data_IF_931166284896
#
_entry.id   IF_931166284896
#
_cell.length_a   1.000
_cell.length_b   1.000
_cell.length_c   1.000
_cell.angle_alpha   90.00
_cell.angle_beta   90.00
_cell.angle_gamma   90.00
#
_symmetry.space_group_name_H-M   'P 1'
#
loop_
_entity.id
_entity.type
_entity.pdbx_description
1 polymer ?
#
# COMPACT_ATOMS: atom_id res chain seq x y z
N UNK A 1 7.39 -24.47 -2.34
CA UNK A 1 7.71 -23.45 -3.44
C UNK A 1 7.99 -22.08 -3.03
N UNK A 2 9.46 -21.47 -2.52
CA UNK A 2 9.24 -20.69 -2.33
C UNK A 2 9.50 -19.75 -3.67
N UNK A 3 8.92 -18.83 -4.07
CA UNK A 3 8.34 -17.92 -5.03
C UNK A 3 9.73 -17.23 -5.14
N UNK A 4 10.67 -18.22 -6.21
CA UNK A 4 11.91 -17.30 -7.02
C UNK A 4 10.90 -16.02 -7.38
N UNK A 5 11.37 -14.44 -6.47
CA UNK A 5 10.63 -13.65 -6.96
C UNK A 5 11.09 -13.41 -8.09
N UNK A 6 9.65 -12.75 -8.95
CA UNK A 6 9.31 -13.08 -10.61
C UNK A 6 10.76 -11.01 -10.98
N UNK A 7 11.76 -11.83 -11.73
CA UNK A 7 12.54 -10.71 -12.36
C UNK A 7 12.09 -10.49 -13.77
N UNK A 8 11.89 -9.66 -13.92
CA UNK A 8 12.00 -8.58 -15.40
C UNK A 8 12.81 -8.16 -16.04
N UNK A 9 13.51 -8.52 -17.00
CA UNK A 9 14.55 -7.87 -18.11
C UNK A 9 13.71 -7.48 -18.93
N UNK A 10 14.28 -6.36 -18.98
CA UNK A 10 14.33 -5.69 -20.56
C UNK A 10 15.80 -6.08 -21.02
N UNK A 11 15.70 -6.34 -22.15
CA UNK A 11 16.65 -6.38 -23.23
C UNK A 11 16.83 -5.90 -24.35
N UNK A 12 18.04 -4.83 -24.08
CA UNK A 12 18.59 -4.02 -26.07
C UNK A 12 19.56 -4.72 -26.21
N UNK A 13 19.20 -4.54 -27.90
CA UNK A 13 19.74 -4.93 -28.61
C UNK A 13 19.97 -3.80 -29.87
N UNK A 14 20.99 -3.55 -30.55
CA UNK A 14 21.00 -2.77 -31.89
C UNK A 14 20.12 -3.37 -32.76
N UNK A 15 19.60 -2.39 -33.76
CA UNK A 15 18.66 -2.44 -34.40
C UNK A 15 19.14 -3.41 -35.56
N UNK A 16 20.67 -3.52 -36.16
CA UNK A 16 21.33 -4.38 -36.93
C UNK A 16 22.57 -4.89 -36.57
N UNK A 17 22.97 -6.11 -37.01
CA UNK A 17 24.12 -6.94 -36.20
C UNK A 17 25.35 -5.44 -36.34
N UNK A 18 25.83 -5.92 -34.91
CA UNK A 18 26.90 -4.44 -34.73
C UNK A 18 27.39 -4.13 -33.60
N UNK A 19 27.87 -2.75 -32.84
CA UNK A 19 27.60 -2.76 -31.85
C UNK A 19 27.06 -1.37 -31.80
N UNK A 20 26.95 -0.48 -30.37
CA UNK A 20 26.36 0.74 -30.40
C UNK A 20 27.36 0.95 -29.10
N UNK A 21 26.88 3.08 -28.86
CA UNK A 21 27.42 3.53 -27.51
C UNK A 21 26.77 3.57 -26.72
N UNK A 22 26.63 3.03 -25.75
CA UNK A 22 26.33 3.52 -24.30
C UNK A 22 26.26 4.60 -23.91
N UNK A 23 25.98 5.79 -24.00
CA UNK A 23 25.93 6.87 -23.63
C UNK A 23 26.70 7.01 -22.31
N UNK A 24 27.79 7.74 -21.95
CA UNK A 24 28.30 7.93 -20.86
C UNK A 24 27.57 8.93 -19.93
N UNK A 25 26.82 9.67 -20.09
CA UNK A 25 25.43 10.80 -19.46
C UNK A 25 24.64 10.19 -20.03
N UNK A 26 23.77 10.29 -18.78
CA UNK A 26 22.67 10.05 -18.70
C UNK A 26 21.37 11.02 -19.04
N UNK A 27 19.93 11.24 -19.19
CA UNK A 27 19.87 12.18 -19.65
C UNK A 27 18.80 13.05 -18.34
N UNK A 28 18.94 12.48 -17.33
CA UNK A 28 19.12 13.29 -15.84
C UNK A 28 20.27 13.89 -15.75
N UNK A 29 21.29 13.72 -16.28
CA UNK A 29 22.59 14.73 -16.02
C UNK A 29 23.67 13.67 -15.53
N UNK A 30 23.35 12.28 -15.02
CA UNK A 30 24.45 11.66 -14.63
C UNK A 30 25.35 10.48 -15.64
N UNK A 31 26.18 10.45 -14.97
CA UNK A 31 27.32 10.00 -15.61
C UNK A 31 27.73 8.47 -15.60
N UNK A 32 28.10 7.56 -15.91
CA UNK A 32 28.04 6.19 -16.18
C UNK A 32 29.36 5.60 -15.71
N UNK A 33 30.17 6.92 -15.37
CA UNK A 33 31.88 6.34 -14.91
C UNK A 33 32.39 8.22 -14.35
N UNK A 34 33.34 8.50 -13.59
CA UNK A 34 33.89 9.55 -13.14
C UNK A 34 33.77 11.05 -14.36
N UNK A 35 34.14 9.94 -15.53
CA UNK A 35 34.51 11.29 -16.43
C UNK A 35 33.21 11.10 -17.34
N UNK A 36 32.04 10.59 -17.55
CA UNK A 36 31.32 11.06 -18.19
C UNK A 36 31.45 10.34 -19.82
N UNK A 37 32.39 9.56 -19.85
CA UNK A 37 32.66 8.87 -21.15
C UNK A 37 31.80 7.50 -21.41
N UNK A 38 31.21 7.50 -22.54
CA UNK A 38 30.77 6.33 -22.72
C UNK A 38 31.03 5.11 -23.30
N UNK A 39 30.78 3.99 -23.26
CA UNK A 39 31.04 2.65 -23.35
C UNK A 39 30.51 2.00 -24.74
N UNK A 40 32.10 2.43 -25.77
CA UNK A 40 31.57 1.30 -27.21
C UNK A 40 31.59 0.27 -27.10
N UNK A 41 31.04 -0.09 -28.31
CA UNK A 41 31.46 -1.38 -28.81
C UNK A 41 30.27 -2.52 -27.98
N UNK A 42 29.32 -1.67 -27.13
CA UNK A 42 27.89 -2.48 -26.91
C UNK A 42 27.82 -3.32 -28.01
N UNK A 43 27.27 -4.63 -27.21
CA UNK A 43 26.45 -5.47 -28.08
C UNK A 43 24.99 -5.50 -27.78
N UNK A 44 25.04 -5.99 -26.24
CA UNK A 44 23.83 -6.20 -25.53
C UNK A 44 23.54 -5.34 -24.26
N UNK A 45 22.57 -4.80 -23.83
CA UNK A 45 22.22 -4.21 -22.49
C UNK A 45 21.20 -5.51 -22.12
N UNK A 46 20.89 -6.00 -20.76
CA UNK A 46 20.42 -5.96 -19.55
C UNK A 46 19.88 -5.44 -18.50
N UNK A 47 18.40 -4.96 -18.42
CA UNK A 47 18.45 -4.12 -17.37
C UNK A 47 17.12 -5.73 -16.53
N UNK A 48 17.71 -5.02 -14.94
CA UNK A 48 16.66 -6.27 -14.47
C UNK A 48 16.04 -5.19 -13.29
N UNK A 49 15.02 -5.93 -13.11
CA UNK A 49 13.55 -4.75 -12.15
C UNK A 49 12.91 -6.25 -11.50
N UNK A 50 12.34 -5.46 -10.50
CA UNK A 50 11.77 -5.98 -9.39
C UNK A 50 10.28 -6.18 -10.19
N UNK A 51 9.89 -7.35 -9.72
CA UNK A 51 8.39 -7.74 -10.85
C UNK A 51 6.93 -7.09 -9.88
N UNK A 52 7.51 -6.88 -8.61
CA UNK A 52 5.96 -6.01 -8.40
C UNK A 52 6.20 -4.15 -8.43
N UNK A 53 7.58 -3.90 -9.28
CA UNK A 53 7.74 -2.71 -9.63
C UNK A 53 7.31 -2.51 -11.43
N UNK A 54 5.96 -2.67 -11.47
CA UNK A 54 5.67 -3.06 -12.49
C UNK A 54 5.68 -1.59 -13.73
N UNK A 55 5.69 -0.29 -13.44
CA UNK A 55 6.11 0.43 -13.79
C UNK A 55 7.73 0.98 -14.41
N UNK A 56 8.76 -0.20 -13.85
CA UNK A 56 9.97 -0.24 -14.18
C UNK A 56 10.71 0.93 -13.55
N UNK A 57 10.48 1.55 -12.94
CA UNK A 57 10.85 2.77 -11.88
C UNK A 57 12.01 2.91 -11.23
N UNK A 58 12.18 1.92 -10.77
CA UNK A 58 13.72 1.39 -9.39
C UNK A 58 14.43 -0.07 -10.31
N UNK A 59 14.98 0.05 -11.31
CA UNK A 59 16.01 -0.94 -11.59
C UNK A 59 17.07 -1.48 -10.32
N UNK A 60 17.36 -2.78 -10.68
CA UNK A 60 18.17 -3.37 -9.35
C UNK A 60 20.00 -3.74 -9.65
N UNK A 61 19.62 -4.10 -11.02
CA UNK A 61 20.95 -4.08 -11.66
C UNK A 61 20.93 -3.94 -13.49
N UNK A 62 21.96 -3.97 -13.85
CA UNK A 62 22.53 -3.91 -15.18
C UNK A 62 23.48 -4.38 -15.47
N UNK A 63 23.41 -5.10 -17.05
CA UNK A 63 24.40 -5.75 -17.15
C UNK A 63 24.55 -5.61 -18.61
N UNK A 64 26.42 -4.91 -19.09
CA UNK A 64 26.06 -4.36 -20.69
C UNK A 64 26.97 -4.86 -21.05
N UNK A 65 26.85 -6.21 -22.09
CA UNK A 65 28.10 -6.69 -22.75
C UNK A 65 28.84 -5.98 -24.02
N UNK A 66 29.86 -6.07 -23.94
CA UNK A 66 31.09 -5.39 -25.07
C UNK A 66 31.86 -6.32 -26.26
N UNK A 67 31.39 -6.16 -27.23
CA UNK A 67 31.25 -6.98 -28.34
C UNK A 67 33.11 -6.89 -28.91
N UNK A 68 34.09 -6.57 -27.60
CA UNK A 68 35.92 -6.62 -28.05
C UNK A 68 36.13 -7.94 -27.73
N UNK A 69 37.54 -7.81 -28.15
CA UNK A 69 37.77 -9.90 -28.57
C UNK A 69 38.33 -9.77 -27.26
N UNK A 70 38.50 -8.75 -26.12
CA UNK A 70 39.55 -9.49 -24.63
C UNK A 70 38.31 -9.77 -23.75
N UNK A 71 36.82 -9.15 -23.95
CA UNK A 71 36.13 -9.50 -22.91
C UNK A 71 34.76 -9.95 -23.32
N UNK A 72 34.92 -11.00 -24.40
CA UNK A 72 34.12 -11.45 -25.39
C UNK A 72 33.05 -12.67 -24.39
N UNK A 73 32.07 -12.30 -24.46
CA UNK A 73 31.06 -12.53 -23.34
C UNK A 73 31.14 -12.59 -22.04
N UNK A 74 31.99 -11.38 -21.30
CA UNK A 74 31.63 -11.19 -20.17
C UNK A 74 30.96 -9.99 -19.94
N UNK A 75 29.50 -9.83 -19.33
CA UNK A 75 29.13 -8.72 -18.93
C UNK A 75 29.59 -7.74 -18.10
N UNK A 76 29.59 -6.85 -18.11
CA UNK A 76 29.96 -5.67 -16.96
C UNK A 76 28.60 -5.41 -16.05
N UNK A 77 28.49 -5.89 -15.10
CA UNK A 77 27.48 -5.21 -13.89
C UNK A 77 27.33 -4.09 -13.19
N UNK A 78 26.29 -3.57 -13.01
CA UNK A 78 26.36 -2.18 -12.54
C UNK A 78 25.50 -2.34 -11.75
N UNK A 79 25.82 -2.17 -9.84
CA UNK A 79 24.46 -2.29 -9.38
C UNK A 79 24.09 -0.46 -9.08
N UNK A 80 22.45 -0.90 -8.75
CA UNK A 80 22.13 0.36 -8.56
C UNK A 80 22.30 1.15 -6.88
N UNK A 81 22.59 2.40 -6.86
CA UNK A 81 22.83 3.04 -5.41
C UNK A 81 21.97 3.05 -4.67
N UNK A 82 20.79 3.26 -5.08
CA UNK A 82 19.53 3.64 -4.38
C UNK A 82 19.24 5.26 -4.25
N UNK A 83 20.01 6.47 -5.25
CA UNK A 83 20.20 7.61 -5.42
C UNK A 83 18.33 7.75 -5.63
N UNK A 84 18.24 9.15 -5.62
CA UNK A 84 17.06 9.20 -6.48
C UNK A 84 17.37 9.46 -8.14
N UNK A 85 16.14 8.79 -8.52
CA UNK A 85 15.85 9.04 -10.21
C UNK A 85 17.00 7.98 -10.88
N UNK A 86 17.65 6.94 -10.12
CA UNK A 86 18.37 6.27 -10.19
C UNK A 86 19.96 6.93 -10.69
N UNK A 87 20.29 8.10 -10.16
CA UNK A 87 21.25 8.40 -10.72
C UNK A 87 22.58 7.93 -10.51
N UNK A 88 22.34 7.27 -9.78
CA UNK A 88 24.22 6.37 -9.61
C UNK A 88 24.52 5.02 -9.33
N UNK A 89 25.03 4.27 -10.11
CA UNK A 89 25.80 3.11 -10.37
C UNK A 89 26.72 2.96 -9.78
N UNK A 90 27.54 1.49 -9.67
CA UNK A 90 28.67 1.09 -9.17
C UNK A 90 28.75 -0.46 -9.75
N UNK A 91 29.67 -0.19 -10.69
CA UNK A 91 30.60 -1.18 -11.09
C UNK A 91 30.64 -2.71 -10.21
N UNK A 92 30.17 -3.72 -10.50
CA UNK A 92 30.78 -4.77 -9.45
C UNK A 92 31.70 -5.88 -10.14
N UNK A 93 32.59 -5.48 -9.51
CA UNK A 93 33.94 -6.40 -9.28
C UNK A 93 33.67 -7.90 -8.93
N UNK A 94 34.06 -8.86 -9.81
CA UNK A 94 33.56 -9.97 -9.08
C UNK A 94 35.24 -10.63 -8.70
N UNK A 95 35.22 -11.69 -7.67
CA UNK A 95 36.40 -11.86 -7.18
C UNK A 95 37.22 -13.04 -8.72
N UNK A 96 38.09 -12.76 -9.57
CA UNK A 96 38.73 -13.15 -10.53
C UNK A 96 38.32 -12.58 -11.57
N UNK A 97 37.38 -11.27 -11.84
CA UNK A 97 37.31 -10.97 -12.98
C UNK A 97 35.89 -10.80 -13.65
N UNK A 98 35.20 -12.15 -13.45
CA UNK A 98 33.77 -11.95 -13.67
C UNK A 98 32.99 -12.55 -12.29
N UNK A 99 31.87 -11.48 -12.79
CA UNK A 99 31.24 -11.16 -11.36
C UNK A 99 29.33 -12.07 -11.80
N UNK A 100 28.80 -12.85 -11.62
CA UNK A 100 27.60 -14.50 -11.55
C UNK A 100 27.22 -13.42 -11.11
N UNK A 101 25.60 -13.23 -11.68
CA UNK A 101 24.26 -13.13 -11.17
C UNK A 101 24.17 -14.29 -10.67
N UNK A 102 23.32 -13.73 -8.92
CA UNK A 102 22.61 -14.86 -8.43
C UNK A 102 21.25 -14.26 -8.44
N UNK A 103 20.27 -15.37 -7.46
CA UNK A 103 18.89 -15.16 -6.88
C UNK A 103 19.41 -14.49 -5.68
N UNK A 104 20.91 -14.66 -5.08
CA UNK A 104 20.87 -13.70 -3.43
C UNK A 104 20.90 -12.16 -3.74
N UNK A 105 21.79 -12.25 -5.16
CA UNK A 105 22.32 -10.67 -4.87
C UNK A 105 21.21 -9.95 -5.65
N UNK A 106 20.08 -10.78 -6.88
CA UNK A 106 19.38 -9.64 -6.78
C UNK A 106 18.33 -9.31 -5.63
N UNK A 107 18.15 -10.53 -4.60
CA UNK A 107 17.18 -10.30 -3.61
C UNK A 107 17.95 -8.75 -2.50
N UNK A 108 19.63 -9.70 -2.20
CA UNK A 108 19.90 -8.29 -1.63
C UNK A 108 19.78 -6.93 -2.25
N UNK A 109 19.64 -6.91 -3.42
CA UNK A 109 19.37 -5.51 -4.09
C UNK A 109 18.08 -4.92 -3.80
N UNK A 110 16.78 -5.65 -3.91
CA UNK A 110 15.83 -5.23 -4.25
C UNK A 110 15.75 -4.93 -2.56
N UNK A 111 16.25 -5.60 -1.43
CA UNK A 111 16.38 -5.04 -0.06
C UNK A 111 17.23 -3.94 0.04
N UNK A 112 17.87 -3.64 -0.78
CA UNK A 112 18.92 -2.32 -0.76
C UNK A 112 17.54 -1.60 -1.44
N UNK A 113 17.06 -1.37 -2.05
CA UNK A 113 16.41 -0.14 -3.15
C UNK A 113 15.38 -0.11 -2.12
N UNK A 114 13.91 -1.16 -2.23
CA UNK A 114 12.75 -1.17 -2.07
C UNK A 114 12.15 -1.79 -0.20
N UNK A 115 13.57 -2.05 0.57
CA UNK A 115 13.08 -2.37 1.80
C UNK A 115 11.46 -3.03 1.94
N UNK A 116 11.72 -4.54 0.70
CA UNK A 116 10.06 -4.81 1.00
C UNK A 116 9.61 -5.44 2.65
N UNK A 117 8.40 -5.26 2.99
CA UNK A 117 7.90 -5.63 3.91
C UNK A 117 6.68 -6.03 3.63
N UNK A 118 6.24 -7.36 4.60
CA UNK A 118 5.11 -8.03 4.52
C UNK A 118 4.08 -7.66 6.22
N UNK A 119 3.15 -6.47 5.98
CA UNK A 119 3.33 -6.18 7.02
C UNK A 119 1.90 -6.81 8.12
N UNK A 120 2.23 -7.38 9.16
CA UNK A 120 0.88 -8.43 9.86
C UNK A 120 0.28 -7.09 10.84
N UNK A 121 -1.07 -6.82 10.11
CA UNK A 121 -2.01 -6.17 10.82
C UNK A 121 -2.66 -6.25 12.41
N UNK A 122 -1.96 -7.87 12.73
CA UNK A 122 -3.04 -8.25 13.84
C UNK A 122 -1.65 -8.11 14.78
N UNK A 123 -0.75 -8.16 14.71
CA UNK A 123 0.93 -8.04 15.61
C UNK A 123 0.47 -7.04 16.41
N UNK A 124 0.49 -7.59 17.98
CA UNK A 124 0.65 -6.37 19.07
C UNK A 124 1.79 -5.99 19.90
N UNK A 125 2.45 -7.36 19.54
CA UNK A 125 3.95 -7.92 20.40
C UNK A 125 5.04 -6.72 20.15
N UNK A 126 6.21 -6.82 20.06
CA UNK A 126 7.40 -5.86 20.17
C UNK A 126 8.02 -6.12 18.53
N UNK A 127 8.16 -7.36 17.83
CA UNK A 127 8.32 -7.23 16.93
C UNK A 127 7.66 -8.08 16.05
N UNK A 128 8.07 -9.21 14.67
CA UNK A 128 7.84 -10.34 14.12
C UNK A 128 8.86 -10.36 12.63
N UNK A 129 8.83 -11.14 12.37
CA UNK A 129 9.65 -11.85 11.17
C UNK A 129 9.26 -11.11 9.67
N UNK A 130 10.61 -10.30 9.21
CA UNK A 130 9.88 -10.00 7.76
C UNK A 130 10.04 -11.11 7.06
N UNK A 131 9.51 -11.84 5.94
CA UNK A 131 9.25 -13.01 5.23
C UNK A 131 9.91 -12.66 4.36
N UNK A 132 10.71 -12.02 3.64
CA UNK A 132 11.73 -11.55 2.64
C UNK A 132 13.13 -11.78 3.62
N UNK A 133 13.43 -11.71 4.38
CA UNK A 133 14.67 -12.24 5.21
C UNK A 133 14.28 -13.52 5.91
N UNK A 134 13.50 -14.34 5.61
CA UNK A 134 13.13 -15.69 6.68
C UNK A 134 13.63 -16.63 5.71
N UNK A 135 14.67 -17.61 6.21
CA UNK A 135 15.57 -18.41 5.36
C UNK A 135 16.77 -17.92 4.52
N UNK A 136 16.99 -16.37 4.28
CA UNK A 136 17.94 -15.96 3.64
C UNK A 136 18.52 -15.06 4.94
N UNK A 137 20.14 -15.17 4.48
CA UNK A 137 20.91 -14.37 5.18
C UNK A 137 21.23 -13.09 4.86
N UNK A 138 20.17 -12.39 5.48
CA UNK A 138 19.98 -10.79 5.18
C UNK A 138 21.41 -10.33 6.20
N UNK A 139 22.44 -10.24 5.89
CA UNK A 139 23.86 -10.45 6.66
C UNK A 139 23.84 -8.92 6.26
N UNK A 140 23.45 -7.96 5.58
CA UNK A 140 23.87 -6.56 5.10
C UNK A 140 22.52 -5.94 5.53
N UNK A 141 22.28 -4.52 7.10
CA UNK A 141 21.43 -4.11 7.37
C UNK A 141 20.45 -3.57 6.56
N UNK A 142 20.72 -3.49 4.83
CA UNK A 142 19.73 -2.46 3.89
C UNK A 142 18.53 -3.24 4.12
N UNK A 143 18.20 -5.03 4.79
CA UNK A 143 17.18 -5.81 4.92
C UNK A 143 16.64 -5.88 6.36
N UNK A 144 16.00 -5.33 6.83
CA UNK A 144 15.86 -5.64 8.49
C UNK A 144 15.19 -7.20 8.82
N UNK A 145 15.67 -8.15 9.92
CA UNK A 145 14.87 -9.38 9.57
C UNK A 145 13.82 -9.54 10.28
N UNK A 146 13.28 -8.14 10.85
CA UNK A 146 11.83 -7.79 11.89
C UNK A 146 11.33 -6.59 11.18
N UNK A 147 10.40 -6.42 11.55
CA UNK A 147 9.10 -5.32 12.02
C UNK A 147 9.03 -5.49 13.02
N UNK A 148 9.57 -3.86 13.84
CA UNK A 148 9.03 -3.84 14.87
C UNK A 148 7.91 -3.09 14.98
N UNK A 149 7.16 -3.14 16.28
CA UNK A 149 5.66 -2.69 16.84
C UNK A 149 5.88 -2.21 17.99
N UNK A 150 5.60 -0.98 18.02
CA UNK A 150 5.20 0.21 19.18
C UNK A 150 4.60 0.81 19.69
N UNK A 151 3.88 0.91 20.38
CA UNK A 151 3.14 2.27 21.03
C UNK A 151 3.33 3.42 20.44
N UNK A 152 1.76 3.71 19.58
CA UNK A 152 1.70 5.11 18.52
C UNK A 152 1.45 6.10 19.59
N UNK A 153 2.23 7.24 20.23
CA UNK A 153 1.68 7.77 21.26
C UNK A 153 1.51 9.29 21.21
N UNK A 154 1.07 9.60 19.78
CA UNK A 154 1.27 10.58 19.53
C UNK A 154 -0.71 11.14 19.46
N UNK A 155 -1.48 10.20 19.85
CA UNK A 155 -2.60 10.26 19.93
C UNK A 155 -3.14 9.08 21.01
N UNK A 156 -3.85 9.46 21.53
CA UNK A 156 -4.50 9.20 23.14
C UNK A 156 -6.25 8.93 22.35
N UNK A 157 -6.75 7.89 22.50
CA UNK A 157 -8.17 7.80 22.47
C UNK A 157 -8.82 6.82 23.31
N UNK A 158 -9.80 7.20 24.29
CA UNK A 158 -10.56 6.45 24.93
C UNK A 158 -11.09 5.24 24.48
N UNK A 159 -10.45 4.05 25.03
CA UNK A 159 -10.79 2.70 24.57
C UNK A 159 -10.75 2.03 23.96
N UNK A 160 -9.17 3.07 22.75
CA UNK A 160 -7.95 2.12 21.86
C UNK A 160 -6.97 2.36 22.43
N UNK A 161 -6.43 1.81 21.42
CA UNK A 161 -4.86 1.80 21.65
C UNK A 161 -4.13 1.49 20.00
N UNK A 162 -3.20 2.08 19.37
CA UNK A 162 -2.54 2.35 18.26
C UNK A 162 -1.13 1.63 18.63
N UNK A 163 -0.97 0.84 17.27
CA UNK A 163 0.48 0.06 17.62
C UNK A 163 1.42 1.24 16.02
N UNK A 164 2.40 1.29 16.01
CA UNK A 164 3.01 1.90 15.08
C UNK A 164 3.49 0.68 14.50
N UNK A 165 3.95 0.09 13.13
CA UNK A 165 5.00 -1.09 12.40
C UNK A 165 5.62 0.17 11.92
N UNK A 166 7.20 0.06 12.16
CA UNK A 166 8.44 0.80 11.49
C UNK A 166 9.72 -0.93 10.99
N UNK A 167 9.86 -0.45 9.63
CA UNK A 167 11.43 -1.18 9.15
C UNK A 167 12.47 -0.90 9.49
N UNK A 168 13.42 -1.36 10.16
CA UNK A 168 14.45 -1.14 10.34
C UNK A 168 14.93 -0.09 11.76
N UNK A 169 15.87 0.39 11.88
CA UNK A 169 16.24 1.29 13.06
C UNK A 169 16.42 2.63 12.40
N UNK A 170 16.60 2.95 11.01
CA UNK A 170 17.38 3.86 10.43
C UNK A 170 16.35 5.24 10.11
N UNK A 171 14.51 5.04 10.70
CA UNK A 171 13.70 5.81 9.93
C UNK A 171 13.35 6.15 8.65
N UNK A 172 14.37 5.11 7.76
CA UNK A 172 14.14 5.03 6.36
C UNK A 172 12.83 4.66 5.81
N UNK A 173 12.69 4.71 4.63
CA UNK A 173 11.23 4.43 4.20
C UNK A 173 11.04 2.99 3.92
N UNK A 174 10.04 2.55 3.32
CA UNK A 174 10.02 0.92 2.69
C UNK A 174 8.95 1.02 2.25
N UNK A 175 8.49 -0.40 1.29
CA UNK A 175 7.94 -0.59 0.74
C UNK A 175 7.13 -1.59 1.08
N UNK A 176 5.58 -1.41 1.33
CA UNK A 176 4.40 -2.58 1.95
C UNK A 176 3.86 -3.36 -0.07
N UNK A 177 4.58 -5.11 0.35
CA UNK A 177 4.16 -5.65 -0.83
C UNK A 177 2.69 -7.04 -0.69
N UNK A 178 2.11 -6.29 0.64
CA UNK A 178 1.00 -7.29 1.33
C UNK A 178 0.84 -7.09 2.95
N UNK A 179 -0.07 -7.89 2.93
CA UNK A 179 -0.74 -7.74 4.49
C UNK A 179 -0.99 -9.27 4.70
N UNK A 180 -0.74 -9.57 6.18
CA UNK A 180 -1.46 -10.84 7.06
C UNK A 180 -2.48 -10.40 8.20
N UNK A 181 -3.06 -11.43 7.74
CA UNK A 181 -4.10 -11.92 9.22
C UNK A 181 -5.47 -10.57 8.80
N UNK A 182 -5.43 -9.83 7.42
CA UNK A 182 -6.24 -8.90 7.56
C UNK A 182 -6.59 -9.17 5.86
N UNK A 183 -6.99 -10.38 5.57
CA UNK A 183 -7.30 -11.21 3.57
C UNK A 183 -8.59 -10.72 3.37
N UNK A 184 -8.07 -8.87 2.72
CA UNK A 184 -8.80 -8.63 1.31
C UNK A 184 -8.02 -7.32 1.23
N UNK A 185 -7.04 -6.72 1.50
CA UNK A 185 -6.25 -5.68 1.50
C UNK A 185 -5.87 -5.65 -0.03
N UNK A 186 -5.88 -6.53 -0.82
CA UNK A 186 -6.18 -6.97 -2.07
C UNK A 186 -6.33 -6.09 -2.70
N UNK A 187 -7.68 -5.23 -2.26
CA UNK A 187 -8.19 -3.93 -3.10
C UNK A 187 -6.81 -2.52 -3.00
N UNK A 188 -6.60 -2.54 -1.93
CA UNK A 188 -4.92 -1.82 -1.69
C UNK A 188 -4.18 -2.53 -2.81
N UNK A 189 -3.35 -1.74 -3.81
CA UNK A 189 -3.22 -2.35 -4.77
C UNK A 189 -1.57 -2.64 -4.49
N UNK A 190 -0.79 -3.25 -3.18
CA UNK A 190 0.46 -2.60 -3.12
C UNK A 190 1.44 -3.44 -4.56
N UNK A 191 2.44 -2.76 -4.58
CA UNK A 191 3.19 -2.27 -3.66
C UNK A 191 2.87 -1.55 -3.36
N UNK A 192 2.43 -0.43 -1.70
CA UNK A 192 2.84 0.82 -1.15
C UNK A 192 4.69 1.16 -1.44
N UNK A 193 4.52 2.37 -1.73
CA UNK A 193 5.98 2.58 -1.75
C UNK A 193 6.49 3.92 -1.11
N UNK A 194 7.15 3.89 -0.62
CA UNK A 194 8.11 4.82 0.49
C UNK A 194 7.09 5.02 1.58
N UNK A 195 6.73 3.84 2.17
CA UNK A 195 5.70 4.18 3.53
C UNK A 195 7.01 4.94 4.46
N UNK A 196 6.99 5.75 4.99
CA UNK A 196 7.37 6.54 6.36
C UNK A 196 6.67 5.75 8.06
N UNK A 197 5.59 5.76 7.36
CA UNK A 197 4.44 5.09 9.01
C UNK A 197 3.37 4.28 8.85
N UNK A 198 3.61 3.50 9.52
CA UNK A 198 1.83 2.28 9.53
C UNK A 198 1.42 2.16 11.26
N UNK A 199 0.09 2.65 11.10
CA UNK A 199 -0.42 2.71 12.52
C UNK A 199 -1.69 1.65 12.22
N UNK A 200 -2.11 0.69 13.04
CA UNK A 200 -2.75 0.04 13.33
C UNK A 200 -3.62 0.30 14.51
N UNK A 201 -5.10 0.51 14.91
CA UNK A 201 -5.99 0.82 15.77
C UNK A 201 -6.43 -0.49 15.95
N UNK A 202 -6.78 -0.84 17.54
CA UNK A 202 -7.49 -1.25 17.57
C UNK A 202 -8.08 -0.89 19.21
N UNK A 203 -9.41 -1.80 19.36
CA UNK A 203 -10.09 -1.51 20.70
C UNK A 203 -9.43 -2.11 21.84
N UNK A 204 -9.50 -1.16 23.00
CA UNK A 204 -8.70 -1.56 24.26
C UNK A 204 -9.80 -1.70 25.09
N UNK A 205 -10.04 -2.91 26.11
CA UNK A 205 -10.74 -3.38 26.73
C UNK A 205 -9.46 -3.92 27.97
N UNK A 206 -10.54 -3.72 29.41
CA UNK A 206 -9.41 -4.12 30.42
C UNK A 206 -8.60 -5.64 30.59
N UNK A 207 -9.66 -6.17 30.13
CA UNK A 207 -9.06 -7.71 29.64
C UNK A 207 -8.58 -7.80 28.89
N UNK A 208 -7.00 -8.12 28.51
CA UNK A 208 -5.86 -8.05 27.19
C UNK A 208 -6.34 -9.04 26.73
N UNK A 209 -6.42 -10.24 26.75
CA UNK A 209 -7.14 -11.24 26.59
C UNK A 209 -8.61 -11.38 25.67
N UNK A 210 -9.11 -10.18 25.47
CA UNK A 210 -10.42 -9.95 24.76
C UNK A 210 -10.19 -10.39 23.33
N UNK A 211 -10.61 -11.22 22.91
CA UNK A 211 -11.06 -10.97 21.01
C UNK A 211 -11.15 -9.48 20.74
N UNK A 212 -11.69 -8.53 21.18
CA UNK A 212 -11.80 -7.42 20.78
C UNK A 212 -10.63 -6.45 20.26
N UNK A 213 -9.86 -7.13 21.47
CA UNK A 213 -8.34 -6.14 21.53
C UNK A 213 -7.28 -6.63 20.18
N UNK A 214 -7.44 -7.76 19.89
CA UNK A 214 -6.01 -8.60 18.78
C UNK A 214 -6.94 -7.96 17.14
N UNK A 215 -7.96 -7.72 17.16
CA UNK A 215 -9.02 -8.00 15.88
C UNK A 215 -8.68 -5.99 15.56
N UNK A 216 -8.22 -5.74 14.13
CA UNK A 216 -7.41 -4.60 13.53
C UNK A 216 -8.93 -3.98 13.61
N UNK A 217 -9.18 -2.35 13.49
CA UNK A 217 -10.01 -1.97 13.11
C UNK A 217 -9.75 -0.76 11.96
N UNK A 218 -8.71 0.07 12.37
CA UNK A 218 -8.55 0.98 11.07
C UNK A 218 -6.91 0.76 11.30
N UNK A 219 -6.61 1.30 9.80
CA UNK A 219 -4.83 1.22 9.47
C UNK A 219 -4.75 2.55 8.56
N UNK A 220 -3.57 3.39 9.06
CA UNK A 220 -3.08 4.36 8.31
C UNK A 220 -2.28 3.89 7.86
N UNK A 221 -1.77 4.93 6.91
CA UNK A 221 -0.42 4.59 5.82
C UNK A 221 -0.09 5.84 5.71
N UNK A 222 1.37 6.41 5.53
CA UNK A 222 1.59 7.20 5.53
C UNK A 222 3.20 6.98 4.11
N UNK A 223 3.15 7.96 3.25
CA UNK A 223 3.94 8.01 2.30
C UNK A 223 4.61 9.01 1.78
N UNK A 224 5.43 9.05 0.54
CA UNK A 224 5.93 10.43 -0.07
C UNK A 224 6.30 11.30 1.44
N UNK A 225 7.32 11.17 2.15
CA UNK A 225 8.11 11.94 2.90
C UNK A 225 6.76 12.29 3.77
N UNK A 226 5.72 12.22 3.57
CA UNK A 226 4.36 12.10 5.01
C UNK A 226 3.41 13.27 4.11
N UNK A 227 3.40 13.13 3.06
CA UNK A 227 2.36 14.05 2.03
C UNK A 227 1.29 12.83 1.45
N UNK A 228 1.65 12.14 1.38
CA UNK A 228 0.57 10.69 1.33
C UNK A 228 0.07 9.87 2.32
N UNK A 229 -1.11 10.16 3.19
CA UNK A 229 -2.15 9.96 3.67
C UNK A 229 -3.35 9.13 3.30
N UNK A 230 -3.37 7.39 3.81
CA UNK A 230 -4.23 6.54 3.57
C UNK A 230 -4.56 6.39 4.46
N UNK A 231 -6.41 6.08 4.82
CA UNK A 231 -6.62 5.44 5.73
C UNK A 231 -7.71 4.36 5.10
N UNK A 232 -7.49 2.92 6.05
CA UNK A 232 -8.49 1.62 5.62
C UNK A 232 -9.20 1.45 7.05
N UNK A 233 -10.77 1.02 6.89
CA UNK A 233 -11.09 0.96 7.87
C UNK A 233 -11.22 -0.83 7.69
N UNK A 234 -11.77 -1.58 8.20
CA UNK A 234 -12.21 -2.83 8.68
C UNK A 234 -14.01 -3.01 8.14
N UNK A 235 -14.27 -3.34 7.29
CA UNK A 235 -15.70 -3.87 6.77
C UNK A 235 -16.50 -4.68 7.32
N UNK A 236 -15.47 -5.72 7.10
CA UNK A 236 -16.40 -7.44 7.02
C UNK A 236 -16.83 -7.92 8.93
N UNK A 237 -17.38 -8.88 8.75
CA UNK A 237 -17.60 -9.18 10.39
C UNK A 237 -16.89 -10.63 10.64
N UNK A 238 -16.79 -11.88 9.64
CA UNK A 238 -16.08 -12.88 9.38
C UNK A 238 -14.88 -12.73 9.84
N UNK A 239 -14.76 -13.44 9.99
CA UNK A 239 -13.52 -13.94 10.92
C UNK A 239 -12.26 -14.39 9.90
N UNK A 240 -12.69 -14.72 8.73
CA UNK A 240 -11.57 -15.61 7.52
C UNK A 240 -11.55 -14.72 6.46
N UNK A 241 -12.13 -13.55 6.27
CA UNK A 241 -11.67 -12.01 5.17
C UNK A 241 -11.93 -11.04 5.98
N UNK A 242 -10.93 -10.50 6.23
CA UNK A 242 -11.24 -9.11 6.03
C UNK A 242 -11.18 -8.19 5.20
N UNK A 243 -12.79 -7.72 4.88
CA UNK A 243 -12.75 -6.80 3.86
C UNK A 243 -12.73 -5.27 4.37
N UNK A 244 -11.67 -4.78 3.70
CA UNK A 244 -11.03 -3.32 3.87
C UNK A 244 -11.88 -2.47 3.23
N UNK A 245 -12.55 -1.18 3.28
CA UNK A 245 -12.83 0.26 2.82
C UNK A 245 -11.48 1.55 3.13
N UNK A 246 -11.15 2.22 1.81
CA UNK A 246 -10.64 3.39 1.60
C UNK A 246 -11.33 4.34 2.75
N UNK A 247 -10.78 5.59 3.56
CA UNK A 247 -11.73 6.52 3.95
C UNK A 247 -11.30 7.42 3.88
N UNK A 248 -10.97 7.88 2.33
CA UNK A 248 -10.62 8.91 1.53
C UNK A 248 -11.64 10.47 1.97
N UNK A 249 -12.87 9.96 1.93
CA UNK A 249 -13.87 10.91 2.45
C UNK A 249 -14.03 11.99 3.63
N UNK A 250 -13.23 10.93 4.34
CA UNK A 250 -13.31 11.32 5.95
C UNK A 250 -12.09 11.98 7.11
N UNK A 251 -11.03 10.82 6.04
CA UNK A 251 -9.80 10.84 6.62
C UNK A 251 -8.98 10.90 5.69
N UNK A 252 -8.85 10.90 4.71
CA UNK A 252 -8.01 11.47 3.55
C UNK A 252 -7.18 13.01 3.02
N UNK A 253 -6.15 12.45 3.18
CA UNK A 253 -4.59 13.65 3.85
C UNK A 253 -4.83 14.24 5.18
N UNK A 254 -5.31 13.32 5.89
CA UNK A 254 -5.15 14.05 7.65
C UNK A 254 -4.12 12.90 7.94
N UNK A 255 -3.19 13.15 8.71
CA UNK A 255 -2.46 12.22 9.91
C UNK A 255 -3.08 11.93 11.30
N UNK A 256 -2.93 11.09 12.07
CA UNK A 256 -3.73 10.89 12.94
C UNK A 256 -4.01 11.76 13.90
N UNK A 257 -3.29 12.52 13.98
CA UNK A 257 -3.36 14.11 15.17
C UNK A 257 -4.15 14.69 14.37
N UNK A 258 -3.92 15.18 13.58
CA UNK A 258 -5.04 15.94 13.17
C UNK A 258 -6.47 15.13 12.90
N UNK A 259 -6.45 13.64 12.66
CA UNK A 259 -7.77 13.06 12.73
C UNK A 259 -8.69 13.17 14.18
N UNK A 260 -7.85 12.67 14.67
CA UNK A 260 -8.00 12.74 16.34
C UNK A 260 -8.50 14.41 16.91
N UNK A 261 -8.16 15.41 16.63
CA UNK A 261 -8.11 16.79 16.99
C UNK A 261 -9.50 17.38 16.78
N UNK A 262 -10.33 16.33 15.99
CA UNK A 262 -11.59 16.83 15.08
C UNK A 262 -12.84 16.25 16.02
N UNK A 263 -12.20 14.99 16.95
CA UNK A 263 -13.24 13.63 17.23
C UNK A 263 -13.41 12.75 15.99
N UNK A 264 -13.38 13.13 14.89
CA UNK A 264 -13.67 12.08 13.76
C UNK A 264 -12.98 10.59 13.59
N UNK A 265 -11.89 10.63 14.26
CA UNK A 265 -11.20 9.42 14.13
C UNK A 265 -11.49 9.01 15.38
N UNK A 266 -12.00 9.18 16.45
CA UNK A 266 -12.85 8.35 17.09
C UNK A 266 -14.26 8.00 16.98
N UNK A 267 -14.85 8.89 16.26
CA UNK A 267 -15.89 8.39 15.90
C UNK A 267 -16.59 6.90 14.73
N UNK A 268 -15.20 7.30 13.99
CA UNK A 268 -15.34 6.12 13.16
C UNK A 268 -14.36 4.77 13.64
N UNK A 269 -13.50 5.02 15.31
CA UNK A 269 -13.27 3.21 15.77
C UNK A 269 -14.54 2.85 15.91
N UNK A 270 -15.33 3.62 17.08
CA UNK A 270 -16.76 3.33 17.46
C UNK A 270 -17.94 3.00 16.00
N UNK A 271 -17.71 3.85 15.29
CA UNK A 271 -19.04 3.17 14.09
C UNK A 271 -18.17 1.81 13.68
N UNK A 272 -16.69 1.48 13.48
CA UNK A 272 -16.25 0.38 13.22
C UNK A 272 -16.62 -0.87 14.15
N UNK A 273 -16.66 -0.24 15.20
CA UNK A 273 -16.41 -1.53 16.47
C UNK A 273 -17.95 -1.26 16.64
N UNK A 274 -18.87 -0.90 16.44
CA UNK A 274 -20.52 -1.06 16.49
C UNK A 274 -20.57 -2.07 15.57
N UNK A 275 -20.49 -1.77 14.11
CA UNK A 275 -20.72 -2.68 12.48
C UNK A 275 -19.69 -3.97 13.06
N UNK A 276 -18.99 -3.76 13.49
CA UNK A 276 -18.16 -5.48 13.96
C UNK A 276 -18.48 -6.07 15.07
N UNK A 277 -19.76 -5.65 15.52
CA UNK A 277 -20.19 -5.98 16.86
C UNK A 277 -18.94 -6.31 17.95
N UNK A 278 -18.36 -5.50 18.23
CA UNK A 278 -16.78 -5.94 18.84
C UNK A 278 -16.92 -5.29 19.76
N UNK A 279 -17.44 -5.85 21.60
CA UNK A 279 -17.70 -5.31 22.68
C UNK A 279 -16.66 -5.57 23.39
N UNK A 280 -16.26 -5.06 24.46
CA UNK A 280 -15.43 -5.78 25.57
C UNK A 280 -16.44 -6.45 26.06
N UNK A 281 -16.15 -7.79 27.05
CA UNK A 281 -16.73 -8.07 27.80
C UNK A 281 -17.67 -7.95 29.41
N UNK A 282 -16.91 -6.66 29.64
CA UNK A 282 -17.42 -5.57 30.46
C UNK A 282 -18.73 -4.56 30.29
N UNK A 283 -18.45 -4.10 29.02
CA UNK A 283 -19.43 -3.44 28.58
C UNK A 283 -20.60 -4.42 28.60
N UNK A 284 -20.42 -5.52 27.83
CA UNK A 284 -21.75 -6.37 28.56
C UNK A 284 -22.34 -6.82 30.09
N UNK A 285 -21.11 -6.71 30.35
CA UNK A 285 -22.04 -7.40 31.58
C UNK A 285 -22.67 -5.76 31.93
N UNK A 286 -22.12 -5.18 32.14
CA UNK A 286 -22.68 -3.83 32.31
C UNK A 286 -24.27 -3.25 31.60
N UNK A 287 -24.47 -3.65 30.62
CA UNK A 287 -25.65 -3.73 30.47
C UNK A 287 -26.55 -4.63 30.62
N UNK A 288 -25.64 -6.53 30.44
CA UNK A 288 -26.81 -6.82 31.02
C UNK A 288 -27.28 -6.88 32.62
N UNK A 289 -26.34 -6.35 33.55
CA UNK A 289 -26.93 -6.08 34.76
C UNK A 289 -28.64 -4.77 34.80
N UNK A 290 -27.58 -3.84 34.10
CA UNK A 290 -28.81 -2.72 33.69
C UNK A 290 -30.41 -3.23 33.46
N UNK A 291 -30.01 -4.04 32.49
CA UNK A 291 -31.36 -4.56 31.68
C UNK A 291 -32.01 -5.39 32.36
N UNK A 292 -31.49 -6.03 33.76
CA UNK A 292 -32.11 -6.86 34.30
C UNK A 292 -32.90 -5.72 35.37
N UNK A 293 -31.82 -5.10 36.21
CA UNK A 293 -32.88 -3.98 37.08
C UNK A 293 -33.84 -3.46 36.48
N UNK A 294 -33.57 -3.19 35.31
CA UNK A 294 -34.78 -1.98 34.43
C UNK A 294 -36.07 -3.52 34.25
N UNK A 295 -35.85 -4.69 34.31
CA UNK A 295 -36.45 -5.37 33.87
C UNK A 295 -37.45 -6.06 36.14
N UNK A 296 -36.83 -5.72 36.77
CA UNK A 296 -36.99 -6.01 38.17
C UNK A 296 -38.20 -5.07 38.16
N UNK A 297 -38.02 -3.61 38.00
CA UNK A 297 -38.60 -2.43 38.24
C UNK A 297 -40.20 -2.95 37.56
N UNK A 298 -40.20 -3.44 36.45
CA UNK A 298 -41.43 -3.77 35.43
C UNK A 298 -42.32 -5.05 36.55
N UNK A 299 -41.71 -5.59 36.98
CA UNK A 299 -41.79 -6.47 38.00
C UNK A 299 -43.33 -6.33 39.29
N UNK A 300 -43.08 -5.28 39.46
CA UNK A 300 -43.80 -4.56 40.77
C UNK A 300 -44.91 -4.44 40.10
N UNK A 301 -45.91 -5.68 40.74
CA UNK A 301 -46.87 -5.96 40.72
C UNK A 301 -47.98 -4.96 40.92
N UNK A 302 -48.55 -4.61 40.05
CA UNK A 302 -49.93 -2.96 40.76
C UNK A 302 -50.82 -3.15 41.28
N UNK A 303 -50.69 -3.52 42.81
CA UNK A 303 -51.33 -3.64 44.11
C UNK A 303 -52.14 -2.35 43.94
N UNK A 304 -52.97 -1.88 43.81
CA UNK A 304 -54.62 -1.43 43.64
C UNK A 304 -54.46 -0.07 44.21
N UNK A 305 -54.76 0.91 43.42
CA UNK A 305 -55.59 2.31 43.71
C UNK A 305 -56.34 2.92 42.32
N UNK A 306 -57.28 2.63 42.63
CA UNK A 306 -58.39 4.26 42.28
C UNK A 306 -58.41 4.37 40.65
N UNK A 307 -59.79 4.15 40.04
CA UNK A 307 -60.77 4.65 39.37
C UNK A 307 -60.22 5.87 39.21
N UNK A 308 -59.69 7.24 38.93
CA UNK A 308 -59.97 8.59 38.58
C UNK A 308 -59.84 8.60 37.21
N UNK A 309 -61.42 8.79 36.54
CA UNK A 309 -61.94 9.06 35.16
C UNK A 309 -60.90 10.57 34.72
N UNK A 310 -60.36 10.76 34.16
CA UNK A 310 -59.63 11.83 33.75
C UNK A 310 -59.02 11.83 32.01
N UNK A 311 -60.35 12.92 31.61
CA UNK A 311 -60.57 12.73 30.14
C UNK A 311 -59.28 13.52 29.36
N UNK A 312 -58.80 12.70 27.91
CA UNK A 312 -57.74 13.75 27.47
C UNK A 312 -58.45 14.93 26.93
N UNK A 313 -57.83 16.12 27.17
CA UNK A 313 -58.04 17.31 26.04
C UNK A 313 -57.32 17.47 24.77
N UNK A 314 -57.81 17.59 23.92
CA UNK A 314 -57.05 17.68 22.43
C UNK A 314 -56.00 18.83 22.61
N UNK A 315 -55.15 18.76 22.27
CA UNK A 315 -54.44 20.48 21.65
C UNK A 315 -54.33 20.96 20.90
N UNK A 316 -54.45 21.87 20.39
CA UNK A 316 -54.99 22.64 19.42
C UNK A 316 -54.22 22.56 18.40
N UNK A 317 -55.04 22.53 16.81
CA UNK A 317 -54.83 22.16 15.52
C UNK A 317 -54.22 23.41 15.19
N UNK A 318 -52.53 23.44 15.17
CA UNK A 318 -51.91 24.66 14.47
C UNK A 318 -52.53 25.09 13.03
N UNK A 319 -52.59 26.54 12.59
CA UNK A 319 -53.40 27.15 11.41
C UNK A 319 -51.92 26.68 9.74
N UNK A 320 -53.23 26.37 9.20
CA UNK A 320 -52.41 25.89 7.91
C UNK A 320 -51.77 27.23 7.20
N UNK A 321 -50.03 26.51 7.26
CA UNK A 321 -48.98 27.11 6.40
C UNK A 321 -49.17 27.62 5.18
N UNK A 322 -49.51 28.93 4.59
CA UNK A 322 -49.42 29.15 2.78
C UNK A 322 -47.91 28.47 2.02
N UNK A 323 -48.77 28.36 1.02
CA UNK A 323 -47.58 27.80 -0.20
C UNK A 323 -46.27 28.77 -0.43
N UNK A 324 -45.51 28.24 -0.16
CA UNK A 324 -44.50 28.75 -1.02
C UNK A 324 -43.94 29.18 -2.31
N UNK A 325 -43.88 29.74 -3.48
CA UNK A 325 -43.51 29.90 -4.68
C UNK A 325 -42.54 28.98 -5.55
N UNK A 326 -43.23 28.06 -6.34
CA UNK A 326 -42.07 27.62 -7.41
C UNK A 326 -41.21 28.64 -7.88
N UNK A 327 -39.83 27.81 -7.59
CA UNK A 327 -39.07 28.57 -8.48
C UNK A 327 -38.33 27.74 -9.25
N UNK A 328 -38.62 27.98 -11.07
CA UNK A 328 -37.94 27.23 -11.81
C UNK A 328 -36.74 27.40 -11.83
N UNK A 329 -35.63 26.19 -12.15
CA UNK A 329 -34.44 26.92 -12.80
C UNK A 329 -33.99 25.77 -13.46
N UNK A 330 -34.27 25.95 -14.54
CA UNK A 330 -33.65 25.33 -15.96
C UNK A 330 -32.68 24.96 -16.07
N UNK A 331 -32.26 24.03 -16.76
CA UNK A 331 -30.98 23.84 -17.48
C UNK A 331 -29.55 22.85 -17.06
N UNK A 332 -29.64 21.69 -17.04
CA UNK A 332 -28.40 21.22 -17.72
C UNK A 332 -28.26 19.79 -17.75
N UNK A 333 -28.62 18.50 -18.78
CA UNK A 333 -27.90 17.37 -18.38
C UNK A 333 -26.36 17.11 -19.09
N UNK A 334 -25.42 16.48 -18.57
CA UNK A 334 -24.46 16.02 -18.94
C UNK A 334 -24.60 15.17 -20.19
N UNK A 335 -23.75 15.12 -20.48
CA UNK A 335 -23.59 14.93 -21.77
C UNK A 335 -23.16 12.86 -21.86
N UNK A 336 -24.30 11.77 -21.84
CA UNK A 336 -23.90 11.11 -21.87
C UNK A 336 -22.96 10.36 -23.02
N UNK A 337 -21.96 10.16 -22.88
CA UNK A 337 -20.90 9.54 -24.11
C UNK A 337 -21.13 8.09 -24.39
N UNK A 338 -22.64 8.14 -25.37
CA UNK A 338 -22.89 6.79 -25.79
C UNK A 338 -21.59 6.13 -26.59
N UNK A 339 -20.69 5.21 -26.07
CA UNK A 339 -19.60 4.68 -27.02
C UNK A 339 -20.74 2.87 -27.79
N UNK A 340 -21.11 3.83 -28.71
CA UNK A 340 -20.97 2.67 -29.71
C UNK A 340 -20.01 1.85 -30.01
N UNK A 341 -20.16 0.66 -29.37
CA UNK A 341 -19.40 -0.59 -29.03
C UNK A 341 -19.61 -1.42 -30.90
N UNK A 342 -18.95 -1.12 -32.14
CA UNK A 342 -19.08 -1.49 -33.28
C UNK A 342 -18.38 -3.00 -33.47
N UNK A 343 -18.94 -3.69 -33.36
CA UNK A 343 -17.99 -5.22 -33.61
C UNK A 343 -18.24 -5.01 -35.49
N UNK A 344 -16.47 -5.28 -35.65
CA UNK A 344 -16.36 -5.45 -36.72
C UNK A 344 -15.65 -6.46 -36.65
N UNK A 345 -16.46 -7.67 -37.13
CA UNK A 345 -16.01 -9.04 -37.91
C UNK A 345 -15.04 -8.94 -38.76
N UNK A 346 -14.11 -9.53 -39.06
CA UNK A 346 -13.31 -9.69 -39.35
C UNK A 346 -11.11 -10.03 -39.51
N UNK A 347 -11.21 -10.97 -39.48
CA UNK A 347 -10.14 -11.65 -39.27
C UNK A 347 -9.15 -11.19 -40.60
N UNK A 348 -8.06 -10.84 -40.73
CA UNK A 348 -6.70 -10.99 -41.34
C UNK A 348 -5.62 -10.14 -40.37
N UNK A 349 -4.23 -10.32 -40.36
CA UNK A 349 -3.04 -9.83 -40.16
C UNK A 349 -2.82 -10.02 -38.87
N UNK A 350 -1.96 -10.99 -38.47
CA UNK A 350 -1.31 -11.25 -37.25
C UNK A 350 0.20 -10.32 -36.98
N UNK A 351 0.22 -9.13 -37.42
CA UNK A 351 1.09 -8.31 -38.00
C UNK A 351 1.47 -7.05 -37.06
N UNK A 352 0.06 -6.42 -36.59
CA UNK A 352 -0.45 -5.29 -35.84
C UNK A 352 -0.25 -5.56 -34.52
N UNK A 353 -0.39 -6.61 -33.92
CA UNK A 353 -0.44 -6.97 -32.53
C UNK A 353 0.88 -6.70 -32.09
N UNK A 354 1.68 -6.97 -32.74
CA UNK A 354 3.71 -7.63 -32.13
C UNK A 354 3.49 -5.78 -32.22
N UNK A 355 3.22 -4.65 -33.13
CA UNK A 355 3.58 -3.12 -32.96
C UNK A 355 2.99 -2.66 -31.62
N UNK A 356 1.82 -3.03 -31.02
CA UNK A 356 1.49 -2.89 -30.67
C UNK A 356 1.53 -2.78 -29.07
N UNK A 357 1.94 -4.32 -29.01
CA UNK A 357 2.52 -5.05 -27.52
C UNK A 357 4.12 -3.87 -27.34
N UNK A 358 5.03 -3.69 -28.53
CA UNK A 358 5.94 -2.92 -28.16
C UNK A 358 5.73 -1.66 -28.24
N UNK A 359 4.76 -1.03 -28.72
CA UNK A 359 4.21 0.28 -28.51
C UNK A 359 3.57 0.34 -26.92
N UNK A 360 3.56 -0.10 -26.63
CA UNK A 360 3.03 0.10 -24.86
C UNK A 360 4.39 -0.64 -23.84
N UNK A 361 5.37 -1.66 -24.60
CA UNK A 361 6.40 -1.76 -23.57
C UNK A 361 7.47 -0.14 -23.80
N UNK A 362 7.38 0.11 -25.35
CA UNK A 362 8.02 1.55 -25.08
C UNK A 362 7.48 2.34 -24.50
N UNK A 363 6.58 2.77 -24.21
CA UNK A 363 5.77 4.30 -23.73
C UNK A 363 5.54 3.95 -22.41
N UNK A 364 5.64 2.51 -22.01
CA UNK A 364 5.69 2.56 -20.40
C UNK A 364 7.62 2.44 -19.89
N UNK A 365 8.45 2.42 -20.93
CA UNK A 365 9.75 2.88 -20.32
C UNK A 365 10.05 4.13 -20.86
N UNK A 366 9.08 4.84 -21.53
CA UNK A 366 9.45 6.67 -22.02
C UNK A 366 10.30 7.25 -20.92
N UNK A 367 9.84 7.39 -19.53
CA UNK A 367 10.01 7.42 -18.32
C UNK A 367 11.17 6.92 -17.71
N UNK A 368 11.85 5.95 -18.13
CA UNK A 368 12.87 5.44 -17.62
C UNK A 368 14.11 6.24 -18.76
N UNK A 369 15.21 6.87 -18.29
CA UNK A 369 16.07 7.34 -18.55
C UNK A 369 16.76 6.59 -19.62
N UNK A 370 16.67 5.65 -19.74
CA UNK A 370 17.57 4.56 -19.91
C UNK A 370 17.55 4.50 -21.73
N UNK A 371 15.56 4.42 -21.89
CA UNK A 371 15.41 4.02 -23.12
C UNK A 371 15.34 4.96 -24.08
N UNK A 372 15.82 6.36 -23.98
CA UNK A 372 16.10 7.23 -24.76
C UNK A 372 17.68 7.44 -25.19
N UNK A 373 18.66 6.75 -25.20
CA UNK A 373 20.19 6.89 -25.08
C UNK A 373 20.95 5.53 -26.14
N UNK A 374 20.15 4.89 -26.50
CA UNK A 374 20.51 3.66 -27.57
C UNK A 374 19.91 4.28 -28.79
#
# INVERSE_FOLDING_TARGET
MDHVDAIRLAVFLPEKRGTFTLKGHLQNGDKLNEEGTGISGVTKVSVYYWDKDRECRKPLLMEVYVGDVDLKGIPISLENDGYPDNKKWTMILGQGGGYQLSPETLHKYKCKLFRPAIIDVSQTGVSYANKYCEGKKCTNGNCPDEVMVTDYKEVKLENYKAKAHTYGKDNKTFTITGFRNGLSLQELTPPLWNVTELVVFFASCSNSNDPATSKPLLVYVSSDSGKDHRWYSRTGKDKTAYEWKEEEDRLGGKDPKAASSNGTLQSILEEIKEKLQLSCKEEKKEVEIQQELRSEENTVEPGQKAKAKVQPQQPPVPPPVPPLPHGTSDSNPPEIIKTTISVTTGFLGTSALACFAGWKLYNRYNGDPWVRQI
#
